data_IF_066475205315
#
_entry.id   IF_066475205315
#
_cell.length_a   1.000
_cell.length_b   1.000
_cell.length_c   1.000
_cell.angle_alpha   90.00
_cell.angle_beta   90.00
_cell.angle_gamma   90.00
#
_symmetry.space_group_name_H-M   'P 1'
#
loop_
_entity.id
_entity.type
_entity.pdbx_description
1 polymer ?
#
# COMPACT_ATOMS: atom_id res chain seq x y z
N UNK A 1 -2.85 17.06 -5.86
CA UNK A 1 -2.47 16.08 -4.99
C UNK A 1 -0.71 16.21 -5.09
N UNK A 2 -0.66 16.81 -3.48
CA UNK A 2 0.62 16.64 -3.67
C UNK A 2 2.10 15.49 -3.54
N UNK A 3 2.21 14.40 -4.96
CA UNK A 3 3.00 12.96 -4.46
C UNK A 3 3.82 13.30 -3.74
N UNK A 4 3.63 12.12 -2.73
CA UNK A 4 4.47 12.37 -1.34
C UNK A 4 6.22 11.97 -1.96
N UNK A 5 6.86 13.22 -2.94
CA UNK A 5 8.46 13.42 -3.15
C UNK A 5 9.12 13.39 -1.81
N UNK A 6 9.40 11.95 -1.30
CA UNK A 6 10.09 12.26 -0.25
C UNK A 6 11.41 13.87 -0.22
N UNK A 7 11.89 14.23 1.00
CA UNK A 7 12.46 15.20 0.77
C UNK A 7 14.04 14.90 0.01
N UNK A 8 14.86 15.87 -0.44
CA UNK A 8 16.17 15.39 -0.95
C UNK A 8 16.87 15.22 0.15
N UNK A 9 17.83 14.13 -0.15
CA UNK A 9 18.90 13.68 0.26
C UNK A 9 18.92 13.11 2.03
N UNK A 10 17.73 12.10 2.11
CA UNK A 10 17.30 11.51 2.75
C UNK A 10 17.55 9.89 2.34
N UNK A 11 18.03 9.25 1.34
CA UNK A 11 18.92 8.55 0.56
C UNK A 11 17.58 7.73 -0.18
N UNK A 12 17.49 6.21 -0.60
CA UNK A 12 16.32 5.64 -1.89
C UNK A 12 15.74 5.06 -0.45
N UNK A 13 14.05 5.43 -0.98
CA UNK A 13 12.74 4.93 0.10
C UNK A 13 12.63 3.53 -0.27
N UNK A 14 11.82 2.64 0.18
CA UNK A 14 11.13 1.35 -0.43
C UNK A 14 9.99 1.57 -0.54
N UNK A 15 9.38 1.64 -1.58
CA UNK A 15 7.92 1.21 -1.81
C UNK A 15 7.33 0.33 -1.88
N UNK A 16 6.35 -0.24 -1.04
CA UNK A 16 5.52 -1.71 -1.22
C UNK A 16 4.59 -1.74 -2.34
N UNK A 17 4.44 -2.11 -3.10
CA UNK A 17 3.15 -2.41 -4.07
C UNK A 17 2.80 -4.07 -3.62
N UNK A 18 1.58 -3.91 -3.16
CA UNK A 18 1.28 -4.93 -2.19
C UNK A 18 -0.21 -5.49 -3.11
N UNK A 19 -0.08 -7.05 -3.79
CA UNK A 19 -1.19 -6.77 -4.12
C UNK A 19 -1.82 -7.97 -3.27
N UNK A 20 -3.17 -8.17 -3.35
CA UNK A 20 -3.94 -9.48 -2.08
C UNK A 20 -5.27 -10.13 -2.64
N UNK A 21 -4.95 -11.28 -3.05
CA UNK A 21 -5.77 -12.04 -3.44
C UNK A 21 -6.73 -12.95 -2.15
N UNK A 22 -7.94 -11.64 -2.44
CA UNK A 22 -8.95 -12.50 -1.68
C UNK A 22 -10.07 -13.08 -1.98
N UNK A 23 -10.73 -13.80 -1.24
CA UNK A 23 -11.74 -15.05 -1.63
C UNK A 23 -13.12 -14.29 -1.29
N UNK A 24 -13.36 -13.20 -1.25
CA UNK A 24 -14.68 -12.58 -1.41
C UNK A 24 -14.77 -11.56 -2.27
N UNK A 25 -15.61 -11.22 -2.73
CA UNK A 25 -15.97 -10.00 -4.41
C UNK A 25 -15.74 -8.71 -3.64
N UNK A 26 -16.41 -8.20 -2.02
CA UNK A 26 -16.30 -6.73 -1.91
C UNK A 26 -16.30 -6.91 -0.39
N UNK A 27 -15.34 -6.22 -0.08
CA UNK A 27 -15.09 -5.92 1.63
C UNK A 27 -15.96 -4.75 2.50
N UNK A 28 -16.70 -4.59 1.68
CA UNK A 28 -17.63 -3.43 2.12
C UNK A 28 -17.43 -2.20 2.60
N UNK A 29 -15.76 -1.91 2.54
CA UNK A 29 -15.22 -0.70 3.59
C UNK A 29 -15.98 0.76 2.60
N UNK A 30 -16.16 1.47 3.79
CA UNK A 30 -16.36 2.83 3.28
C UNK A 30 -15.07 3.32 2.52
N UNK A 31 -15.60 4.50 1.35
CA UNK A 31 -14.20 4.98 0.40
C UNK A 31 -13.47 6.00 1.37
N UNK A 32 -13.72 6.48 3.16
CA UNK A 32 -13.19 7.52 3.31
C UNK A 32 -12.49 6.70 4.67
N UNK A 33 -12.43 5.39 4.91
CA UNK A 33 -11.95 4.81 5.92
C UNK A 33 -10.31 4.71 5.31
N UNK A 34 -9.54 4.32 6.41
CA UNK A 34 -7.67 4.66 6.66
C UNK A 34 -7.44 3.26 5.96
N UNK A 35 -6.01 3.65 5.72
CA UNK A 35 -5.47 2.25 4.79
C UNK A 35 -5.85 0.91 6.17
N UNK A 36 -4.90 1.32 7.43
CA UNK A 36 -5.46 0.63 8.45
C UNK A 36 -6.83 -0.61 8.88
N UNK A 37 -7.67 0.32 8.21
CA UNK A 37 -9.47 0.09 8.52
C UNK A 37 -9.47 -1.29 7.42
N UNK A 38 -8.38 -0.78 5.95
CA UNK A 38 -8.38 -1.45 4.67
C UNK A 38 -7.72 -2.92 5.35
N UNK A 39 -6.90 -2.54 5.92
CA UNK A 39 -5.89 -3.82 6.03
C UNK A 39 -6.70 -4.87 6.84
N UNK A 40 -7.01 -3.97 8.36
CA UNK A 40 -7.43 -5.12 9.33
C UNK A 40 -8.86 -5.92 8.50
N UNK A 41 -9.82 -5.09 7.84
CA UNK A 41 -10.83 -5.77 7.38
C UNK A 41 -10.49 -6.86 5.81
N UNK A 42 -9.51 -6.93 5.62
CA UNK A 42 -8.89 -7.37 4.41
C UNK A 42 -8.28 -9.09 4.86
N UNK A 43 -7.76 -8.94 6.23
CA UNK A 43 -6.55 -9.72 6.67
C UNK A 43 -7.08 -11.18 6.66
N UNK A 44 -8.22 -11.25 7.15
CA UNK A 44 -9.11 -13.02 7.45
C UNK A 44 -9.67 -13.57 5.99
N UNK A 45 -9.49 -12.51 4.82
CA UNK A 45 -10.17 -13.33 3.47
C UNK A 45 -8.92 -13.41 2.69
N UNK A 46 -7.46 -12.66 3.00
CA UNK A 46 -6.18 -13.34 1.98
C UNK A 46 -6.00 -15.06 1.59
N UNK A 47 -5.93 -15.02 0.49
CA UNK A 47 -5.60 -16.68 -0.18
C UNK A 47 -3.90 -16.30 -0.03
N UNK A 48 -3.47 -15.10 -0.89
CA UNK A 48 -2.06 -15.14 -1.16
C UNK A 48 -1.83 -13.45 -1.24
N UNK A 49 -0.70 -13.15 -1.33
CA UNK A 49 -0.18 -11.78 -2.32
C UNK A 49 1.24 -11.70 -2.44
N UNK A 50 1.44 -10.86 -3.61
CA UNK A 50 2.49 -10.11 -4.20
C UNK A 50 2.76 -9.08 -3.81
N UNK A 51 4.14 -8.93 -3.35
CA UNK A 51 4.67 -7.31 -2.46
C UNK A 51 5.93 -7.04 -3.19
N UNK A 52 6.02 -7.04 -4.76
CA UNK A 52 7.23 -5.95 -5.30
C UNK A 52 7.60 -4.63 -4.45
N UNK A 53 8.79 -4.83 -4.14
CA UNK A 53 9.62 -3.73 -3.45
C UNK A 53 10.28 -2.43 -4.58
N UNK A 54 9.74 -1.77 -5.11
CA UNK A 54 10.76 -0.64 -5.87
C UNK A 54 11.64 0.54 -4.89
N UNK A 55 12.43 0.89 -5.13
CA UNK A 55 13.22 2.08 -4.71
C UNK A 55 13.10 3.50 -5.51
N UNK A 56 12.93 4.37 -4.53
CA UNK A 56 12.85 5.61 -5.51
C UNK A 56 13.95 7.14 -4.59
N UNK A 57 14.79 7.47 -5.07
CA UNK A 57 15.50 8.76 -4.10
C UNK A 57 14.76 10.41 -4.76
N UNK A 58 14.70 10.81 -4.14
CA UNK A 58 14.67 12.48 -4.93
C UNK A 58 15.52 12.87 -4.39
N UNK A 59 16.33 13.33 -5.97
CA UNK A 59 17.28 14.27 -6.03
C UNK A 59 16.63 15.68 -5.99
N UNK A 60 17.79 16.74 -5.51
CA UNK A 60 17.92 17.79 -5.43
C UNK A 60 17.30 18.70 -6.69
#
# INVERSE_FOLDING_TARGET
MHRGRPPAGYGPRRYFVVVHALDVASLGVPADATPAVLGFTMSGHILGRAAPVATAESTA
#
